data_IF_854607874118
#
_entry.id   IF_854607874118
#
_cell.length_a   1.000
_cell.length_b   1.000
_cell.length_c   1.000
_cell.angle_alpha   90.00
_cell.angle_beta   90.00
_cell.angle_gamma   90.00
#
_symmetry.space_group_name_H-M   'P 1'
#
loop_
_entity.id
_entity.type
_entity.pdbx_description
1 polymer ?
#
# COMPACT_ATOMS: atom_id res chain seq x y z
N UNK A 1 12.47 -6.66 6.96
CA UNK A 1 12.09 -5.39 6.58
C UNK A 1 10.83 -5.56 7.00
N UNK A 2 9.89 -4.44 7.68
CA UNK A 2 8.84 -4.15 8.37
C UNK A 2 7.89 -4.17 7.04
N UNK A 3 6.81 -4.21 7.18
CA UNK A 3 5.17 -4.25 6.48
C UNK A 3 5.85 -2.98 5.67
N UNK A 4 5.79 -1.45 6.23
CA UNK A 4 6.00 -0.25 5.50
C UNK A 4 7.51 -0.38 4.98
N UNK A 5 8.21 -0.92 4.94
CA UNK A 5 9.70 -1.13 3.66
C UNK A 5 9.17 -1.61 2.60
N UNK A 6 7.94 -2.74 3.21
CA UNK A 6 7.38 -3.86 1.84
C UNK A 6 6.41 -3.55 0.72
N UNK A 7 5.73 -2.54 1.55
CA UNK A 7 5.04 -1.28 0.95
C UNK A 7 5.37 -0.36 -0.04
N UNK A 8 6.54 0.28 0.69
CA UNK A 8 7.40 1.09 -0.28
C UNK A 8 7.90 0.72 -1.32
N UNK A 9 8.77 -0.73 -1.14
CA UNK A 9 9.59 -1.19 -2.02
C UNK A 9 8.07 -1.32 -2.88
N UNK A 10 7.07 -2.29 -3.00
CA UNK A 10 5.80 -2.77 -3.99
C UNK A 10 5.65 -1.25 -4.94
N UNK A 11 5.67 0.32 -4.24
CA UNK A 11 5.66 1.38 -5.24
C UNK A 11 6.41 1.35 -6.04
N UNK A 12 7.85 1.31 -5.19
CA UNK A 12 8.78 1.38 -6.63
C UNK A 12 9.17 0.59 -7.52
N UNK A 13 9.34 -0.66 -7.78
CA UNK A 13 9.03 -1.79 -8.27
C UNK A 13 7.94 -1.76 -9.37
N UNK A 14 6.66 -1.40 -9.08
CA UNK A 14 6.05 -1.57 -10.26
C UNK A 14 6.08 0.03 -10.74
N UNK A 15 6.58 1.55 -9.99
CA UNK A 15 6.57 2.49 -10.66
C UNK A 15 4.78 2.70 -10.27
N UNK A 16 4.28 2.89 -9.56
CA UNK A 16 3.13 3.40 -9.24
C UNK A 16 2.65 4.11 -7.72
N UNK A 17 2.26 5.27 -8.03
CA UNK A 17 2.00 6.09 -7.04
C UNK A 17 0.99 5.88 -5.87
N UNK A 18 0.80 6.32 -4.55
CA UNK A 18 0.36 6.06 -3.39
C UNK A 18 -1.54 6.43 -3.39
N UNK A 19 -1.30 7.21 -4.35
CA UNK A 19 -2.89 7.02 -4.71
C UNK A 19 -3.48 5.59 -5.80
N UNK A 20 -2.73 5.26 -6.79
CA UNK A 20 -2.89 4.00 -7.46
C UNK A 20 -2.97 3.09 -6.79
N UNK A 21 -1.83 3.02 -5.67
CA UNK A 21 -1.99 1.78 -4.56
C UNK A 21 -3.16 1.60 -4.00
N UNK A 22 -3.82 2.68 -3.55
CA UNK A 22 -5.14 2.96 -2.76
C UNK A 22 -6.19 2.23 -3.63
N UNK A 23 -5.92 3.03 -4.66
CA UNK A 23 -7.31 2.26 -5.89
C UNK A 23 -6.99 0.52 -6.10
N UNK A 24 -5.45 0.18 -6.00
CA UNK A 24 -5.39 -1.19 -6.62
C UNK A 24 -6.22 -1.72 -5.21
N UNK A 25 -5.69 -1.76 -4.08
CA UNK A 25 -6.47 -2.47 -2.86
C UNK A 25 -7.68 -2.21 -2.29
N UNK A 26 -8.23 -1.06 -2.93
CA UNK A 26 -10.02 -0.89 -3.29
C UNK A 26 -10.60 -2.36 -3.91
N UNK A 27 -10.07 -1.91 -5.22
CA UNK A 27 -10.52 -3.07 -6.13
C UNK A 27 -10.51 -4.66 -5.61
N UNK A 28 -9.01 -4.92 -5.03
CA UNK A 28 -8.49 -5.97 -4.65
C UNK A 28 -9.68 -6.75 -3.32
N UNK A 29 -9.70 -5.63 -2.61
CA UNK A 29 -10.67 -6.32 -1.62
C UNK A 29 -12.04 -5.84 -1.10
N UNK A 30 -13.08 -4.90 -2.27
CA UNK A 30 -13.83 -4.76 -2.10
C UNK A 30 -14.02 -4.03 -1.28
N UNK A 31 -13.02 -3.40 -0.25
CA UNK A 31 -13.46 -2.75 0.71
C UNK A 31 -12.64 -0.67 0.61
N UNK A 32 -13.31 0.24 0.94
CA UNK A 32 -12.83 0.88 0.86
C UNK A 32 -11.47 0.90 1.84
N UNK A 33 -10.37 2.02 0.55
CA UNK A 33 -9.23 1.93 1.05
C UNK A 33 -8.42 3.64 0.49
N UNK A 34 -8.73 4.26 1.36
CA UNK A 34 -8.27 5.85 1.33
C UNK A 34 -6.94 6.15 1.20
N UNK A 35 -5.98 7.27 0.34
CA UNK A 35 -4.80 7.64 -0.05
C UNK A 35 -4.42 8.27 1.33
N UNK A 36 -5.07 8.69 2.35
CA UNK A 36 -4.33 9.00 3.54
C UNK A 36 -4.51 8.15 4.41
N UNK A 37 -4.95 6.60 4.36
CA UNK A 37 -4.41 5.44 5.09
C UNK A 37 -2.95 4.65 4.26
N UNK A 38 -3.16 5.12 3.56
CA UNK A 38 -1.79 4.86 2.41
C UNK A 38 -0.53 5.55 3.04
N UNK A 39 -1.02 6.97 2.80
CA UNK A 39 0.07 7.78 3.56
C UNK A 39 0.05 7.55 5.17
N UNK A 40 -0.69 7.30 5.84
CA UNK A 40 -0.22 7.00 7.38
C UNK A 40 0.75 6.02 7.78
N UNK A 41 0.77 4.58 6.20
CA UNK A 41 1.32 3.81 6.64
C UNK A 41 2.63 3.74 5.93
N UNK A 42 3.25 4.95 5.16
CA UNK A 42 4.29 5.21 4.53
C UNK A 42 5.10 6.22 4.84
N UNK A 43 4.15 7.47 5.28
CA UNK A 43 5.10 8.33 5.70
C UNK A 43 6.39 8.08 6.78
N UNK A 44 7.22 9.04 7.28
CA UNK A 44 7.95 9.07 8.29
C UNK A 44 7.56 8.31 9.75
N UNK A 45 7.58 7.20 9.78
CA UNK A 45 7.46 6.35 10.86
C UNK A 45 7.36 7.40 12.41
N UNK A 46 8.24 8.42 12.75
CA UNK A 46 8.45 9.28 14.00
C UNK A 46 6.68 10.32 13.55
N UNK A 47 6.58 10.33 12.62
CA UNK A 47 5.08 11.51 12.56
C UNK A 47 4.43 11.12 13.40
N UNK A 48 3.24 12.45 14.10
CA UNK A 48 2.47 11.42 15.00
C UNK A 48 0.84 10.83 13.97
N UNK A 49 1.07 11.33 12.91
CA UNK A 49 0.39 10.61 11.72
C UNK A 49 0.44 9.50 10.98
N UNK A 50 1.56 8.92 11.53
CA UNK A 50 2.13 7.74 10.98
C UNK A 50 1.22 6.68 11.85
N UNK A 51 1.38 5.62 10.86
CA UNK A 51 0.64 4.41 11.62
C UNK A 51 1.11 3.48 11.16
N UNK A 52 1.16 2.22 11.56
CA UNK A 52 1.79 0.51 11.58
C UNK A 52 1.26 0.44 9.97
N UNK A 53 1.72 0.06 8.65
CA UNK A 53 1.50 -0.89 7.71
C UNK A 53 0.72 -2.17 7.89
N UNK A 54 -0.25 -2.78 7.74
CA UNK A 54 -1.11 -3.75 8.11
C UNK A 54 -0.26 -5.26 6.93
N UNK A 55 -0.28 -6.02 7.58
CA UNK A 55 -0.44 -7.51 6.70
C UNK A 55 -1.01 -7.27 5.59
N UNK A 56 -2.37 -7.06 5.92
CA UNK A 56 -3.48 -7.08 5.12
C UNK A 56 -3.41 -6.47 3.48
N UNK A 57 -2.90 -5.13 3.87
CA UNK A 57 -2.10 -3.99 3.08
C UNK A 57 -1.63 -4.14 2.24
N UNK A 58 -0.35 -5.10 2.50
CA UNK A 58 0.82 -5.55 1.59
C UNK A 58 0.31 -6.84 0.82
N UNK A 59 -0.26 -7.45 1.21
CA UNK A 59 -0.93 -8.88 0.65
C UNK A 59 -1.56 -8.67 -0.57
N UNK A 60 -2.76 -7.61 0.01
CA UNK A 60 -3.52 -6.74 -1.22
C UNK A 60 -3.25 -6.38 -2.47
N UNK A 61 -2.15 -5.50 -1.81
CA UNK A 61 -1.28 -4.68 -2.85
C UNK A 61 -0.50 -5.49 -3.77
N UNK A 62 0.14 -6.66 -3.23
CA UNK A 62 0.72 -7.77 -3.95
C UNK A 62 -0.19 -8.71 -5.06
N UNK A 63 -1.11 -8.96 -4.41
CA UNK A 63 -2.20 -9.49 -4.71
C UNK A 63 -2.91 -8.77 -6.17
N UNK A 64 -2.72 -7.68 -5.70
CA UNK A 64 -3.59 -6.89 -7.32
C UNK A 64 -2.46 -6.42 -8.30
N UNK A 65 -0.86 -6.22 -8.07
CA UNK A 65 -0.14 -6.06 -8.70
C UNK A 65 0.19 -7.28 -10.01
N UNK A 66 0.27 -8.61 -9.16
CA UNK A 66 0.21 -10.19 -9.86
C UNK A 66 -0.80 -10.15 -11.19
N UNK A 67 -2.17 -9.58 -10.45
CA UNK A 67 -3.00 -9.49 -11.49
C UNK A 67 -3.55 -8.95 -12.69
N UNK A 68 -2.76 -7.90 -12.58
CA UNK A 68 -2.32 -6.49 -13.91
C UNK A 68 -1.25 -6.77 -14.60
N UNK A 69 -0.59 -7.64 -14.09
CA UNK A 69 0.69 -8.23 -15.27
C UNK A 69 0.51 -9.36 -16.60
N UNK A 70 -0.91 -9.76 -16.34
CA UNK A 70 -1.28 -10.72 -17.66
C UNK A 70 -2.45 -10.11 -18.12
#
# INVERSE_FOLDING_TARGET
MNNREIFIQLLHDHDITQKKAAELICIQTMRPCSVRAVKSWVNDPDKPSSRNCPDWAVNALRMALEKNQN
#
